data_IF_353207634950
#
_entry.id   IF_353207634950
#
_cell.length_a   1.000
_cell.length_b   1.000
_cell.length_c   1.000
_cell.angle_alpha   90.00
_cell.angle_beta   90.00
_cell.angle_gamma   90.00
#
_symmetry.space_group_name_H-M   'P 1'
#
loop_
_entity.id
_entity.type
_entity.pdbx_description
1 polymer ?
#
# COMPACT_ATOMS: atom_id res chain seq x y z
N UNK A 1 34.51 3.86 -53.30
CA UNK A 1 33.07 4.33 -52.46
C UNK A 1 31.99 4.04 -52.14
N UNK A 2 31.35 3.14 -52.87
CA UNK A 2 30.25 2.07 -52.91
C UNK A 2 30.15 1.50 -51.54
N UNK A 3 31.51 0.44 -51.72
CA UNK A 3 31.55 -0.20 -50.39
C UNK A 3 32.23 0.47 -49.17
N UNK A 4 32.73 1.92 -48.86
CA UNK A 4 32.84 2.31 -48.21
C UNK A 4 31.89 3.14 -47.03
N UNK A 5 30.95 3.64 -48.16
CA UNK A 5 29.44 3.89 -47.71
C UNK A 5 28.58 3.23 -47.07
N UNK A 6 28.65 1.06 -47.42
CA UNK A 6 27.85 0.28 -46.56
C UNK A 6 28.38 -0.10 -45.24
N UNK A 7 29.92 0.21 -45.60
CA UNK A 7 30.46 0.12 -44.04
C UNK A 7 30.23 1.05 -43.03
N UNK A 8 30.27 2.18 -43.85
CA UNK A 8 29.42 2.68 -42.95
C UNK A 8 28.60 3.43 -42.31
N UNK A 9 26.82 2.98 -42.90
CA UNK A 9 25.97 2.69 -42.67
C UNK A 9 25.54 1.57 -42.15
N UNK A 10 26.35 0.43 -41.71
CA UNK A 10 26.27 -0.36 -41.12
C UNK A 10 26.68 -0.13 -39.60
N UNK A 11 28.12 0.24 -39.32
CA UNK A 11 28.68 0.93 -38.04
C UNK A 11 27.17 1.89 -37.68
N UNK A 12 27.01 2.34 -38.03
CA UNK A 12 26.11 3.79 -37.36
C UNK A 12 24.89 2.76 -37.39
N UNK A 13 24.27 1.96 -37.84
CA UNK A 13 23.02 0.85 -37.74
C UNK A 13 23.19 0.04 -36.70
N UNK A 14 24.93 -0.16 -36.22
CA UNK A 14 24.97 -0.99 -34.97
C UNK A 14 25.11 -0.21 -33.48
N UNK A 15 25.72 1.02 -34.08
CA UNK A 15 25.67 1.76 -32.80
C UNK A 15 24.39 2.40 -32.61
N UNK A 16 23.56 2.73 -32.99
CA UNK A 16 21.88 3.21 -32.68
C UNK A 16 21.23 2.01 -32.15
N UNK A 17 21.48 0.81 -32.85
CA UNK A 17 21.05 -0.70 -31.96
C UNK A 17 21.44 -0.56 -30.59
N UNK A 18 22.86 -0.56 -30.41
CA UNK A 18 23.66 -0.73 -29.15
C UNK A 18 22.99 0.09 -28.21
N UNK A 19 23.01 1.54 -28.17
CA UNK A 19 22.20 2.51 -27.82
C UNK A 19 20.88 2.47 -27.59
N UNK A 20 20.23 1.99 -28.53
CA UNK A 20 18.51 1.90 -27.96
C UNK A 20 18.74 0.81 -27.22
N UNK A 21 19.21 -0.35 -27.07
CA UNK A 21 19.28 -1.15 -26.46
C UNK A 21 19.67 -0.72 -24.64
N UNK A 22 21.06 -0.15 -24.69
CA UNK A 22 21.66 0.37 -23.24
C UNK A 22 20.61 1.31 -22.65
N UNK A 23 19.68 2.39 -23.73
CA UNK A 23 19.02 3.10 -23.17
C UNK A 23 17.53 2.11 -22.11
N UNK A 24 16.90 1.62 -22.99
CA UNK A 24 16.01 0.63 -22.95
C UNK A 24 16.72 -0.15 -21.69
N UNK A 25 17.66 -0.56 -21.18
CA UNK A 25 18.01 -1.29 -20.43
C UNK A 25 18.35 -0.31 -18.95
N UNK A 26 18.67 1.01 -19.11
CA UNK A 26 18.96 1.63 -17.88
C UNK A 26 17.06 2.48 -17.42
N UNK A 27 16.31 2.60 -18.99
CA UNK A 27 14.86 3.07 -18.11
C UNK A 27 14.49 1.53 -17.18
N UNK A 28 14.73 0.69 -17.42
CA UNK A 28 14.26 -0.31 -16.81
C UNK A 28 14.72 -0.51 -15.66
N UNK A 29 16.18 -0.11 -15.30
CA UNK A 29 16.77 -0.29 -13.60
C UNK A 29 16.53 0.97 -13.31
N UNK A 30 16.11 1.75 -13.98
CA UNK A 30 15.25 3.29 -13.14
C UNK A 30 13.98 2.85 -12.84
N UNK A 31 13.05 2.33 -13.38
CA UNK A 31 11.90 2.07 -13.09
C UNK A 31 11.84 0.89 -12.23
N UNK A 32 12.52 0.22 -11.94
CA UNK A 32 12.12 -0.79 -10.75
C UNK A 32 12.64 -0.20 -9.52
N UNK A 33 14.08 0.65 -9.61
CA UNK A 33 14.63 0.96 -8.84
C UNK A 33 13.32 2.14 -7.97
N UNK A 34 12.92 2.91 -8.62
CA UNK A 34 11.98 3.59 -7.89
C UNK A 34 10.54 3.35 -8.01
N UNK A 35 10.42 2.17 -8.00
CA UNK A 35 9.10 1.05 -7.82
C UNK A 35 9.36 0.43 -6.56
N UNK A 36 10.63 -0.01 -6.38
CA UNK A 36 10.88 -0.50 -4.95
C UNK A 36 11.23 0.66 -3.64
N UNK A 37 11.98 1.72 -4.21
CA UNK A 37 11.15 2.14 -3.04
C UNK A 37 10.33 3.12 -2.71
N UNK A 38 9.46 3.61 -3.59
CA UNK A 38 7.98 3.24 -3.46
C UNK A 38 7.32 2.43 -2.48
N UNK A 39 7.35 0.96 -3.01
CA UNK A 39 6.91 0.05 -2.34
C UNK A 39 7.73 -0.35 -0.91
N UNK A 40 8.78 -0.04 -0.67
CA UNK A 40 9.38 0.45 0.56
C UNK A 40 8.71 1.24 1.64
N UNK A 41 8.84 2.64 1.10
CA UNK A 41 8.22 3.83 1.97
C UNK A 41 6.27 3.62 2.10
N UNK A 42 5.61 2.84 1.24
CA UNK A 42 4.38 2.44 1.50
C UNK A 42 3.98 1.47 2.53
N UNK A 43 5.30 0.40 2.73
CA UNK A 43 4.94 -1.15 3.56
C UNK A 43 5.88 0.11 4.97
N UNK A 44 6.17 1.06 5.14
CA UNK A 44 6.90 2.16 6.07
C UNK A 44 5.85 2.78 6.65
N UNK A 45 5.10 3.79 6.21
CA UNK A 45 3.97 4.04 6.56
C UNK A 45 2.59 2.92 7.07
N UNK A 46 2.72 1.88 6.55
CA UNK A 46 1.55 1.19 6.65
C UNK A 46 1.76 0.69 8.45
N UNK A 47 3.31 0.10 8.61
CA UNK A 47 3.77 -0.20 9.78
C UNK A 47 3.85 0.69 10.78
N UNK A 48 4.19 1.79 10.49
CA UNK A 48 3.80 3.19 11.60
C UNK A 48 2.50 3.01 12.12
N UNK A 49 1.61 3.31 10.74
CA UNK A 49 0.29 3.16 11.10
C UNK A 49 -0.81 2.18 12.75
N UNK A 50 -0.03 0.84 11.64
CA UNK A 50 -0.15 -0.48 12.79
C UNK A 50 0.35 -0.77 14.25
N UNK A 51 1.05 0.55 14.34
CA UNK A 51 1.82 0.41 15.93
C UNK A 51 1.11 0.95 16.62
N UNK A 52 0.38 2.18 16.15
CA UNK A 52 -0.44 3.08 17.07
C UNK A 52 -1.69 2.48 16.69
N UNK A 53 -2.03 1.43 16.34
CA UNK A 53 -3.56 1.30 15.89
C UNK A 53 -4.55 0.61 16.88
N UNK A 54 -5.38 1.37 17.02
CA UNK A 54 -6.60 1.41 17.84
C UNK A 54 -7.71 -0.55 17.72
N UNK A 55 -8.33 -0.50 18.98
CA UNK A 55 -8.94 -2.00 18.77
C UNK A 55 -10.45 -0.92 18.47
N UNK A 56 -11.14 -1.44 17.52
CA UNK A 56 -12.84 -0.80 17.53
C UNK A 56 -13.31 -2.03 17.19
N UNK A 57 -15.23 -1.67 17.80
CA UNK A 57 -16.02 -2.57 17.67
C UNK A 57 -16.36 -2.91 15.86
N UNK A 58 -16.89 -4.01 15.52
CA UNK A 58 -17.36 -4.36 14.12
C UNK A 58 -17.93 -3.06 12.68
N UNK A 59 -19.05 -2.68 14.06
CA UNK A 59 -19.58 -1.51 13.44
C UNK A 59 -19.19 -0.21 13.55
N UNK A 60 -18.15 0.10 13.95
CA UNK A 60 -17.34 1.35 13.88
C UNK A 60 -16.13 1.48 12.77
N UNK A 61 -16.35 3.20 12.53
CA UNK A 61 -15.35 2.98 11.52
C UNK A 61 -13.69 2.80 11.97
N UNK A 62 -13.53 2.62 13.33
CA UNK A 62 -12.26 1.93 13.66
C UNK A 62 -12.37 0.62 13.74
N UNK A 63 -13.60 -0.30 13.58
CA UNK A 63 -13.22 -1.45 13.00
C UNK A 63 -12.04 -2.20 11.94
N UNK A 64 -11.50 -2.92 12.60
CA UNK A 64 -10.28 -3.17 11.15
C UNK A 64 -11.06 -4.17 10.04
N UNK A 65 -11.42 -3.90 8.89
CA UNK A 65 -11.89 -4.32 8.07
C UNK A 65 -10.57 -4.32 6.35
N UNK A 66 -10.29 -5.46 5.96
CA UNK A 66 -10.17 -5.60 4.85
C UNK A 66 -10.92 -5.90 3.72
N UNK A 67 -11.30 -5.19 2.59
CA UNK A 67 -12.35 -5.87 1.59
C UNK A 67 -12.06 -5.84 0.33
N UNK A 68 -12.24 -6.61 -0.69
CA UNK A 68 -11.83 -6.49 -2.21
C UNK A 68 -12.89 -5.79 -2.82
N UNK A 69 -12.93 -4.85 -3.28
CA UNK A 69 -14.22 -3.92 -4.20
C UNK A 69 -14.53 -5.03 -5.49
N UNK A 70 -14.25 -6.10 -5.98
CA UNK A 70 -14.36 -6.95 -6.97
C UNK A 70 -14.28 -8.32 -6.86
N UNK A 71 -15.27 -9.19 -6.09
CA UNK A 71 -15.34 -10.74 -6.10
C UNK A 71 -14.33 -11.35 -7.34
N UNK A 72 -14.15 -10.52 -8.03
CA UNK A 72 -12.94 -10.99 -9.48
C UNK A 72 -11.60 -10.80 -9.78
N UNK A 73 -11.37 -9.56 -8.81
CA UNK A 73 -10.41 -8.51 -9.01
C UNK A 73 -9.53 -8.43 -7.86
N UNK A 74 -8.65 -9.39 -7.46
CA UNK A 74 -8.44 -9.56 -5.86
C UNK A 74 -7.07 -8.49 -5.51
N UNK A 75 -6.88 -7.92 -6.89
CA UNK A 75 -5.41 -6.60 -6.64
C UNK A 75 -6.20 -5.47 -6.27
N UNK A 76 -7.66 -5.06 -6.49
CA UNK A 76 -8.75 -3.89 -5.88
C UNK A 76 -9.15 -3.69 -4.39
N UNK A 77 -8.40 -3.46 -3.17
CA UNK A 77 -8.97 -3.69 -1.82
C UNK A 77 -9.16 -2.58 -1.32
N UNK A 78 -9.45 -2.50 -0.42
CA UNK A 78 -9.28 -1.74 0.98
C UNK A 78 -9.17 -1.64 2.09
N UNK A 79 -8.11 -1.68 2.77
CA UNK A 79 -7.88 -1.59 4.41
C UNK A 79 -8.05 -0.64 4.98
N UNK A 80 -8.96 -0.62 6.07
CA UNK A 80 -9.48 0.27 7.31
C UNK A 80 -8.96 0.01 8.32
N UNK A 81 -8.66 0.42 9.34
CA UNK A 81 -9.10 0.86 11.05
C UNK A 81 -8.46 2.03 11.34
N UNK A 82 -8.73 2.30 13.15
CA UNK A 82 -8.04 3.61 13.54
C UNK A 82 -6.88 3.39 14.01
N UNK A 83 -5.92 4.37 14.24
CA UNK A 83 -4.80 4.78 14.56
C UNK A 83 -4.99 6.05 15.68
N UNK A 84 -3.84 6.01 16.59
CA UNK A 84 -4.36 7.03 18.06
C UNK A 84 -2.59 8.03 17.19
N UNK A 85 -2.93 9.02 16.77
CA UNK A 85 -1.64 10.04 16.34
C UNK A 85 -1.37 11.25 17.65
N UNK A 86 -0.10 11.47 18.13
CA UNK A 86 0.00 11.98 19.18
C UNK A 86 0.27 14.06 18.36
N UNK A 87 -0.70 14.42 18.45
CA UNK A 87 -0.48 15.98 17.21
C UNK A 87 -0.21 16.95 18.15
N UNK A 88 1.07 17.34 17.49
CA UNK A 88 1.74 18.79 18.48
C UNK A 88 0.68 19.94 18.35
N UNK A 89 0.16 20.25 19.80
CA UNK A 89 -0.62 21.38 19.48
C UNK A 89 -0.08 22.74 19.03
N UNK A 90 -0.10 23.42 17.81
CA UNK A 90 -0.05 24.39 17.47
C UNK A 90 0.68 25.92 18.58
N UNK A 91 -0.40 25.55 19.69
CA UNK A 91 -0.22 26.56 20.53
C UNK A 91 -0.79 26.61 22.55
N UNK A 92 -0.93 25.44 22.97
CA UNK A 92 -1.47 24.74 24.33
C UNK A 92 -1.41 23.50 24.99
N UNK A 93 -0.71 23.59 25.93
CA UNK A 93 -1.03 22.26 27.02
C UNK A 93 -2.36 21.64 26.80
N UNK A 94 -3.07 20.44 26.99
CA UNK A 94 -2.57 18.79 26.93
C UNK A 94 -2.05 18.49 25.28
N UNK A 95 -1.49 17.90 25.06
CA UNK A 95 -1.24 16.65 23.76
C UNK A 95 -2.88 16.22 23.92
N UNK A 96 -3.51 16.77 22.70
CA UNK A 96 -4.85 15.56 22.60
C UNK A 96 -4.11 14.46 21.75
N UNK A 97 -4.78 13.23 22.00
CA UNK A 97 -4.55 11.98 21.68
C UNK A 97 -5.82 12.46 20.23
N UNK A 98 -5.40 12.20 19.09
CA UNK A 98 -6.36 12.64 18.08
C UNK A 98 -6.34 11.25 17.60
N UNK A 99 -8.17 10.55 17.49
CA UNK A 99 -8.02 9.34 16.63
C UNK A 99 -8.32 9.42 15.38
N UNK A 100 -7.53 8.94 14.54
CA UNK A 100 -7.70 8.66 13.24
C UNK A 100 -8.10 7.29 12.28
N UNK A 101 -9.15 7.46 11.64
CA UNK A 101 -9.50 6.09 10.90
C UNK A 101 -8.30 6.70 9.52
N UNK A 102 -8.07 5.70 9.61
CA UNK A 102 -6.35 5.20 8.26
C UNK A 102 -7.02 4.16 7.50
N UNK A 103 -7.17 4.58 6.00
CA UNK A 103 -7.57 3.88 4.97
C UNK A 103 -6.67 3.82 4.25
N UNK A 104 -6.31 2.40 3.65
CA UNK A 104 -5.08 2.44 2.34
C UNK A 104 -6.16 1.39 1.47
N UNK A 105 -5.97 1.49 0.13
CA UNK A 105 -6.48 1.29 -1.01
C UNK A 105 -5.71 1.44 -2.12
N UNK A 106 -5.79 0.26 -2.94
CA UNK A 106 -5.43 -0.16 -4.18
C UNK A 106 -6.66 0.59 -5.42
N UNK A 107 -5.53 1.58 -6.30
CA UNK A 107 -6.53 2.12 -7.39
C UNK A 107 -5.68 1.49 -8.69
N UNK A 108 -6.67 1.42 -10.29
CA UNK A 108 -6.16 0.73 -11.39
C UNK A 108 -5.94 2.06 -11.86
N UNK A 109 -4.62 2.47 -12.13
CA UNK A 109 -4.01 3.74 -12.91
C UNK A 109 -4.21 3.25 -14.29
N UNK A 110 -4.08 2.36 -15.02
CA UNK A 110 -3.44 1.75 -16.08
C UNK A 110 -3.96 0.35 -16.96
N UNK A 111 -3.72 0.37 -17.95
CA UNK A 111 -3.77 -0.98 -18.34
C UNK A 111 -2.60 -2.19 -17.65
N UNK A 112 -3.18 -3.06 -16.77
CA UNK A 112 -2.26 -3.63 -15.87
C UNK A 112 -1.30 -3.01 -15.09
N UNK A 113 -1.76 -1.68 -14.50
CA UNK A 113 -0.80 -1.19 -13.39
C UNK A 113 -1.94 -0.44 -12.10
N UNK A 114 -1.41 -0.62 -11.61
CA UNK A 114 -2.32 -0.40 -9.96
C UNK A 114 -1.38 0.70 -9.01
N UNK A 115 -2.25 1.82 -8.56
CA UNK A 115 -1.27 2.38 -7.34
C UNK A 115 -2.10 2.39 -5.71
N UNK A 116 -1.23 2.18 -5.14
CA UNK A 116 -1.98 2.22 -3.67
C UNK A 116 -1.45 3.67 -2.78
N UNK A 117 -2.81 4.22 -2.34
CA UNK A 117 -3.13 5.21 -1.54
C UNK A 117 -3.12 4.87 -0.16
N UNK A 118 -3.25 5.84 0.71
CA UNK A 118 -3.27 6.09 1.72
C UNK A 118 -3.93 7.49 2.28
N UNK A 119 -5.36 7.01 2.67
CA UNK A 119 -5.92 8.80 3.55
C UNK A 119 -6.00 8.65 4.81
N UNK A 120 -6.17 9.66 5.70
CA UNK A 120 -6.44 9.94 6.93
C UNK A 120 -7.58 11.03 6.84
N UNK A 121 -8.37 10.71 8.26
CA UNK A 121 -9.16 11.58 8.74
C UNK A 121 -9.84 11.37 10.29
N UNK A 122 -9.86 12.84 10.95
CA UNK A 122 -10.41 12.40 12.27
C UNK A 122 -11.62 11.95 12.89
N UNK A 123 -12.00 11.09 13.50
CA UNK A 123 -12.68 10.35 13.66
C UNK A 123 -13.62 11.34 14.75
N UNK A 124 -14.62 11.25 14.07
CA UNK A 124 -16.13 12.90 14.94
C UNK A 124 -16.03 13.51 14.04
N UNK A 125 -15.32 13.77 13.22
CA UNK A 125 -15.40 15.44 12.62
C UNK A 125 -16.42 14.78 11.04
N UNK A 126 -17.55 14.52 11.85
CA UNK A 126 -18.49 14.23 10.44
C UNK A 126 -19.60 15.49 9.93
N UNK A 127 -19.08 16.48 10.49
CA UNK A 127 -19.58 17.65 9.97
C UNK A 127 -18.86 18.03 8.63
N UNK A 128 -20.13 17.75 7.70
CA UNK A 128 -19.76 17.80 5.97
C UNK A 128 -18.83 18.67 5.53
N UNK A 129 -18.24 19.55 6.34
CA UNK A 129 -17.01 20.66 5.50
C UNK A 129 -16.02 20.68 6.35
N UNK A 130 -15.56 20.36 7.53
CA UNK A 130 -14.30 21.10 8.04
C UNK A 130 -13.35 19.51 8.00
N UNK A 131 -13.46 18.33 8.18
CA UNK A 131 -12.45 17.01 7.99
C UNK A 131 -11.87 17.13 6.85
N UNK A 132 -10.76 17.76 6.32
CA UNK A 132 -9.90 17.75 5.05
C UNK A 132 -9.26 15.98 5.07
N UNK A 133 -10.01 15.09 4.59
CA UNK A 133 -8.97 13.58 4.79
C UNK A 133 -7.99 14.15 3.64
N UNK A 134 -6.67 13.85 4.27
CA UNK A 134 -5.19 13.94 3.60
C UNK A 134 -5.16 12.60 2.95
N UNK A 135 -5.41 12.57 1.36
CA UNK A 135 -5.14 11.41 0.81
C UNK A 135 -3.60 11.81 -0.20
N UNK A 136 -2.45 10.45 0.38
CA UNK A 136 -1.38 10.36 -0.27
C UNK A 136 -1.17 8.96 -1.10
N UNK A 137 -0.45 9.47 -2.29
CA UNK A 137 -0.30 8.58 -3.51
C UNK A 137 1.06 8.13 -2.54
N UNK A 138 0.98 6.44 -2.04
CA UNK A 138 2.52 6.09 -1.56
C UNK A 138 2.81 5.32 -2.75
N UNK A 139 2.41 4.30 -3.74
CA UNK A 139 3.16 3.67 -5.03
C UNK A 139 2.36 3.78 -6.15
N UNK A 140 3.14 4.06 -7.05
CA UNK A 140 2.28 3.79 -8.57
C UNK A 140 2.87 2.92 -9.40
N UNK A 141 2.80 2.87 -10.50
CA UNK A 141 2.49 2.23 -11.45
C UNK A 141 3.30 0.47 -11.18
N UNK A 142 2.50 -0.28 -10.28
CA UNK A 142 2.99 -1.36 -9.62
C UNK A 142 2.11 -2.70 -10.52
N UNK A 143 2.37 -3.85 -10.52
CA UNK A 143 1.73 -4.57 -11.72
C UNK A 143 0.43 -5.36 -10.84
N UNK A 144 0.56 -5.40 -9.40
CA UNK A 144 -0.41 -6.07 -8.34
C UNK A 144 0.44 -5.05 -7.26
N UNK A 145 -1.06 -5.20 -6.28
CA UNK A 145 -0.58 -4.75 -4.56
C UNK A 145 -1.69 -5.85 -4.23
N UNK A 146 -1.19 -6.69 -2.93
CA UNK A 146 -2.03 -7.54 -2.52
C UNK A 146 -1.95 -7.49 -0.87
N UNK A 147 -3.14 -7.23 -0.40
CA UNK A 147 -3.25 -7.46 0.93
C UNK A 147 -3.99 -8.51 1.29
N UNK A 148 -3.44 -9.21 2.06
CA UNK A 148 -3.96 -10.48 3.21
C UNK A 148 -3.60 -10.24 4.41
N UNK A 149 -4.65 -10.83 5.48
CA UNK A 149 -4.88 -11.03 6.95
C UNK A 149 -4.32 -12.80 7.03
N UNK A 150 -3.60 -12.68 7.79
CA UNK A 150 -3.28 -14.33 8.56
C UNK A 150 -4.56 -14.28 9.33
N UNK A 151 -4.90 -16.10 9.56
CA UNK A 151 -5.86 -16.66 10.99
C UNK A 151 -6.01 -17.61 10.66
N UNK A 152 -4.90 -18.05 11.54
CA UNK A 152 -5.93 -19.72 12.35
C UNK A 152 -4.89 -20.50 11.09
N UNK A 153 -3.17 -20.02 10.58
CA UNK A 153 -2.49 -21.07 9.65
C UNK A 153 -3.06 -19.79 7.79
N UNK A 154 -4.01 -19.74 7.68
CA UNK A 154 -4.32 -19.51 6.63
C UNK A 154 -5.00 -17.81 6.06
N UNK A 155 -4.03 -17.41 4.98
CA UNK A 155 -4.15 -15.62 4.43
C UNK A 155 -5.71 -15.42 3.55
N UNK A 156 -5.80 -14.72 4.52
CA UNK A 156 -7.50 -14.34 3.72
C UNK A 156 -7.26 -12.98 3.20
N UNK A 157 -7.97 -12.60 2.26
CA UNK A 157 -8.17 -11.25 1.29
C UNK A 157 -9.24 -10.64 2.12
N UNK A 158 -9.74 -10.84 2.80
CA UNK A 158 -11.24 -10.45 3.54
C UNK A 158 -11.09 -10.33 4.95
N UNK A 159 -11.38 -8.98 5.78
CA UNK A 159 -11.74 -9.17 7.12
C UNK A 159 -12.54 -8.35 7.38
N UNK A 160 -13.62 -8.40 8.32
CA UNK A 160 -13.41 -9.74 9.67
C UNK A 160 -13.15 -11.09 8.77
N UNK A 161 -13.10 -12.24 9.32
CA UNK A 161 -13.50 -13.30 9.00
C UNK A 161 -14.93 -14.08 10.23
N UNK A 162 -15.66 -14.62 9.33
CA UNK A 162 -16.72 -15.01 10.04
C UNK A 162 -16.78 -16.36 11.33
N UNK A 163 -15.66 -16.67 11.66
CA UNK A 163 -15.30 -17.47 12.56
C UNK A 163 -13.92 -16.50 13.45
N UNK A 164 -13.68 -15.59 13.07
CA UNK A 164 -13.18 -14.24 14.16
C UNK A 164 -14.23 -13.82 15.37
N UNK A 165 -12.86 -13.73 16.38
CA UNK A 165 -13.54 -12.87 17.24
C UNK A 165 -13.88 -11.36 17.23
N UNK A 166 -15.48 -11.03 17.40
CA UNK A 166 -15.92 -9.59 17.15
C UNK A 166 -14.89 -8.71 17.67
N UNK A 167 -14.50 -7.57 16.77
CA UNK A 167 -13.94 -6.30 17.20
C UNK A 167 -12.15 -6.99 17.18
N UNK A 168 -11.56 -8.14 16.85
CA UNK A 168 -10.12 -8.07 17.23
C UNK A 168 -9.62 -8.20 16.02
N UNK A 169 -8.35 -7.55 15.91
CA UNK A 169 -7.78 -7.48 14.34
C UNK A 169 -7.05 -8.61 14.06
N UNK A 170 -6.74 -8.78 12.89
CA UNK A 170 -5.82 -10.08 12.43
C UNK A 170 -4.46 -9.96 13.11
N UNK A 171 -3.90 -10.40 13.35
CA UNK A 171 -2.76 -11.19 13.99
C UNK A 171 -1.23 -10.36 12.95
N UNK A 172 -1.33 -10.32 11.76
CA UNK A 172 -0.43 -10.54 10.66
C UNK A 172 -1.22 -9.92 9.49
N UNK A 173 -0.74 -8.63 9.26
CA UNK A 173 -1.19 -8.42 7.70
C UNK A 173 0.13 -8.74 6.61
N UNK A 174 -0.16 -9.55 5.56
CA UNK A 174 0.84 -9.48 4.03
C UNK A 174 0.56 -8.05 3.47
N UNK A 175 1.74 -7.56 3.03
CA UNK A 175 1.26 -7.00 1.67
C UNK A 175 2.15 -7.27 0.79
N UNK A 176 1.83 -7.81 -0.52
CA UNK A 176 2.90 -8.07 -1.68
C UNK A 176 2.40 -7.79 -2.92
N UNK A 177 4.03 -7.03 -3.01
CA UNK A 177 3.94 -5.84 -4.22
C UNK A 177 4.75 -6.66 -5.43
N UNK A 178 4.07 -6.81 -6.64
CA UNK A 178 4.70 -6.79 -7.83
C UNK A 178 5.21 -5.76 -8.49
N UNK A 179 6.73 -5.56 -8.52
CA UNK A 179 7.19 -4.32 -9.74
C UNK A 179 6.74 -5.07 -10.77
N UNK A 180 6.32 -3.68 -11.57
CA UNK A 180 6.72 -3.55 -13.04
C UNK A 180 7.86 -3.56 -13.78
N UNK A 181 8.46 -5.09 -13.71
CA UNK A 181 9.86 -5.50 -13.91
C UNK A 181 9.01 -6.69 -15.05
N UNK A 182 10.00 -6.52 -16.64
CA UNK A 182 9.68 -7.66 -17.63
C UNK A 182 10.72 -8.71 -17.57
N UNK A 183 11.17 -8.81 -16.47
CA UNK A 183 11.66 -10.43 -16.07
C UNK A 183 11.26 -11.28 -15.61
N UNK A 184 10.52 -12.50 -15.99
CA UNK A 184 9.74 -13.42 -15.50
C UNK A 184 10.17 -13.80 -14.14
N UNK A 185 11.48 -13.69 -13.39
CA UNK A 185 12.17 -14.00 -12.53
C UNK A 185 12.20 -12.89 -11.23
N UNK A 186 11.55 -11.87 -11.61
CA UNK A 186 12.09 -11.42 -10.24
C UNK A 186 10.93 -11.52 -9.39
N UNK A 187 11.51 -11.54 -8.04
CA UNK A 187 10.72 -11.88 -6.70
C UNK A 187 10.05 -10.90 -6.16
N UNK A 188 8.22 -11.37 -5.86
CA UNK A 188 7.63 -10.39 -5.33
C UNK A 188 8.13 -9.23 -4.36
N UNK A 189 8.04 -8.47 -4.02
CA UNK A 189 8.54 -7.84 -2.72
C UNK A 189 7.47 -7.96 -1.93
N UNK A 190 7.98 -8.41 -0.31
CA UNK A 190 6.91 -8.78 0.29
C UNK A 190 7.27 -8.54 2.10
N UNK A 191 6.23 -8.18 2.80
CA UNK A 191 6.51 -7.74 4.20
C UNK A 191 5.33 -8.43 4.81
N UNK A 192 5.67 -8.62 6.05
CA UNK A 192 5.01 -9.06 7.06
C UNK A 192 4.61 -8.06 8.22
N UNK A 193 3.26 -7.59 8.50
CA UNK A 193 3.03 -6.41 8.92
C UNK A 193 2.16 -7.22 10.77
N UNK A 194 2.86 -6.87 11.65
CA UNK A 194 2.59 -7.07 12.49
C UNK A 194 1.92 -6.28 13.21
N UNK A 195 0.37 -6.46 13.68
CA UNK A 195 -0.74 -5.80 14.49
C UNK A 195 -0.83 -5.82 16.00
N UNK A 196 -0.08 -5.36 16.81
CA UNK A 196 0.03 -5.51 18.25
C UNK A 196 -1.12 -6.00 19.03
N UNK A 197 -1.11 -7.03 19.52
CA UNK A 197 -1.75 -8.24 20.19
C UNK A 197 -2.52 -7.97 21.42
N UNK A 198 -1.61 -6.80 21.75
CA UNK A 198 -2.25 -5.68 23.09
C UNK A 198 -3.22 -5.04 22.72
N UNK A 199 -4.23 -4.77 21.85
CA UNK A 199 -5.25 -4.04 21.13
C UNK A 199 -6.68 -5.25 21.68
N UNK A 200 -6.43 -5.03 23.14
CA UNK A 200 -8.41 -5.87 23.47
C UNK A 200 -9.07 -4.64 23.18
N UNK A 201 -10.30 -5.24 22.92
CA UNK A 201 -11.44 -4.00 22.57
C UNK A 201 -11.85 -4.12 24.16
N UNK A 202 -11.51 -3.51 25.04
CA UNK A 202 -12.41 -3.22 26.24
C UNK A 202 -13.78 -1.84 26.22
N UNK A 203 -14.72 -2.67 26.14
CA UNK A 203 -16.21 -1.92 26.33
C UNK A 203 -15.53 -0.97 27.91
N UNK A 204 -16.34 0.31 26.81
CA UNK A 204 -16.47 1.22 28.32
C UNK A 204 -17.26 0.20 29.35
N UNK A 205 -16.56 0.58 30.79
CA UNK A 205 -17.54 0.19 31.59
C UNK A 205 -18.47 1.07 32.16
N UNK A 206 -19.62 0.53 32.24
CA UNK A 206 -20.86 1.65 32.67
C UNK A 206 -21.15 2.73 34.09
#
# INVERSE_FOLDING_TARGET
LLVAMLIGAIVIMLAISGYLMITRALDRQVGTTEGLEAANRAMDWMRADLQSALPGENDSPCAFSLSTADRGDSRLWEFRFCSRKTVEPAMREPWVDEVWEVRYWTEKESRGTYALYRSEQITGSWDEGTASASTNLLAGKMESILCMVEFKGRWLTEWPDPQSEPGRPPALIRLVVHLTSQEDDQEPVQTDLFVPSSLTWQAPQP
#
